data_IF_522155408810
#
_entry.id   IF_522155408810
#
_cell.length_a   1.000
_cell.length_b   1.000
_cell.length_c   1.000
_cell.angle_alpha   90.00
_cell.angle_beta   90.00
_cell.angle_gamma   90.00
#
_symmetry.space_group_name_H-M   'P 1'
#
loop_
_entity.id
_entity.type
_entity.pdbx_description
1 polymer ?
#
# COMPACT_ATOMS: atom_id res chain seq x y z
N UNK A 1 69.16 -50.79 5.02
CA UNK A 1 67.94 -50.49 3.83
C UNK A 1 67.22 -48.80 4.17
N UNK A 2 67.71 -48.42 3.02
CA UNK A 2 67.25 -46.98 2.29
C UNK A 2 65.81 -47.04 1.74
N UNK A 3 65.05 -46.18 2.42
CA UNK A 3 63.84 -45.33 2.26
C UNK A 3 63.79 -44.47 0.99
N UNK A 4 63.34 -44.52 -0.60
CA UNK A 4 63.12 -43.52 -0.77
C UNK A 4 61.80 -43.02 -1.07
N UNK A 5 61.78 -41.75 -0.29
CA UNK A 5 60.66 -41.00 -0.72
C UNK A 5 60.74 -40.57 -1.99
N UNK A 6 59.70 -40.99 -2.85
CA UNK A 6 59.27 -40.35 -4.08
C UNK A 6 59.14 -39.15 -4.22
N UNK A 7 58.74 -38.07 -3.94
CA UNK A 7 57.92 -37.00 -3.94
C UNK A 7 57.30 -36.70 -5.25
N UNK A 8 55.80 -36.69 -5.11
CA UNK A 8 54.72 -36.63 -6.30
C UNK A 8 54.17 -35.20 -5.77
N UNK A 9 54.88 -34.21 -6.69
CA UNK A 9 54.08 -33.01 -6.61
C UNK A 9 53.21 -32.60 -7.42
N UNK A 10 52.70 -31.87 -7.11
CA UNK A 10 52.01 -30.90 -8.41
C UNK A 10 51.01 -31.45 -9.22
N UNK A 11 49.95 -31.83 -9.15
CA UNK A 11 48.85 -32.04 -10.02
C UNK A 11 47.28 -31.28 -9.76
N UNK A 12 47.26 -30.86 -8.30
CA UNK A 12 45.79 -30.65 -7.92
C UNK A 12 45.66 -29.64 -7.60
N UNK A 13 46.66 -28.15 -8.32
CA UNK A 13 46.40 -26.99 -8.45
C UNK A 13 45.83 -26.18 -9.34
N UNK A 14 45.59 -27.31 -10.39
CA UNK A 14 45.31 -26.37 -11.51
C UNK A 14 43.91 -26.78 -11.62
N UNK A 15 42.98 -27.50 -11.29
CA UNK A 15 41.60 -27.96 -11.47
C UNK A 15 40.52 -27.22 -10.90
N UNK A 16 41.37 -26.41 -9.54
CA UNK A 16 40.39 -25.33 -8.90
C UNK A 16 40.40 -24.01 -9.25
N UNK A 17 40.86 -23.84 -9.49
CA UNK A 17 40.97 -22.33 -10.53
C UNK A 17 40.23 -22.05 -11.55
N UNK A 18 40.12 -23.15 -12.40
CA UNK A 18 39.59 -23.18 -13.74
C UNK A 18 37.65 -23.14 -13.15
N UNK A 19 37.52 -23.65 -12.80
CA UNK A 19 35.74 -23.77 -12.17
C UNK A 19 35.30 -22.65 -11.51
N UNK A 20 36.18 -21.33 -11.34
CA UNK A 20 35.57 -20.21 -10.42
C UNK A 20 35.02 -19.05 -11.40
N UNK A 21 35.25 -19.51 -13.00
CA UNK A 21 35.20 -18.55 -13.72
C UNK A 21 34.14 -18.63 -14.94
N UNK A 22 33.23 -19.46 -14.45
CA UNK A 22 32.03 -19.59 -15.71
C UNK A 22 31.15 -19.84 -14.54
N UNK A 23 30.38 -19.58 -13.49
CA UNK A 23 29.50 -19.11 -13.01
C UNK A 23 29.33 -17.42 -12.67
N UNK A 24 29.11 -16.91 -14.09
CA UNK A 24 28.73 -15.43 -13.84
C UNK A 24 27.09 -15.50 -13.05
N UNK A 25 27.06 -15.43 -11.46
CA UNK A 25 26.08 -14.73 -10.99
C UNK A 25 25.09 -13.55 -11.72
N UNK A 26 24.66 -13.93 -12.47
CA UNK A 26 23.91 -13.15 -13.45
C UNK A 26 22.76 -12.54 -12.14
N UNK A 27 22.91 -11.83 -11.74
CA UNK A 27 22.56 -10.44 -10.42
C UNK A 27 21.78 -10.31 -11.67
N UNK A 28 20.34 -11.23 -12.04
CA UNK A 28 19.21 -10.30 -12.13
C UNK A 28 18.89 -8.91 -11.23
N UNK A 29 18.57 -8.38 -11.30
CA UNK A 29 18.85 -7.35 -10.80
C UNK A 29 16.88 -7.64 -10.11
N UNK A 30 17.10 -8.10 -9.11
CA UNK A 30 15.93 -8.29 -8.50
C UNK A 30 16.03 -6.58 -7.66
N UNK A 31 14.57 -5.85 -8.06
CA UNK A 31 14.94 -4.53 -7.94
C UNK A 31 14.29 -4.96 -6.63
N UNK A 32 15.23 -4.15 -5.66
CA UNK A 32 15.11 -3.33 -3.86
C UNK A 32 14.20 -3.08 -4.07
N UNK A 33 12.29 -3.75 -3.90
CA UNK A 33 11.63 -2.74 -3.26
C UNK A 33 11.81 -1.92 -2.16
N UNK A 34 12.33 -0.91 -2.39
CA UNK A 34 12.16 0.09 -1.01
C UNK A 34 11.04 0.34 -0.14
N UNK A 35 10.58 0.72 0.72
CA UNK A 35 9.49 0.83 1.43
C UNK A 35 9.16 2.37 1.09
N UNK A 36 10.19 3.28 0.68
CA UNK A 36 9.50 4.37 0.02
C UNK A 36 8.81 4.17 -1.34
N UNK A 37 8.98 2.89 -2.38
CA UNK A 37 8.37 2.47 -3.08
C UNK A 37 6.96 1.69 -3.27
N UNK A 38 7.17 1.43 -1.69
CA UNK A 38 5.97 0.38 -1.26
C UNK A 38 4.73 1.79 -0.73
N UNK A 39 5.03 2.77 -0.59
CA UNK A 39 3.94 3.71 0.01
C UNK A 39 3.84 5.02 -1.17
N UNK A 40 4.57 4.34 -2.05
CA UNK A 40 4.07 5.74 -3.62
C UNK A 40 3.07 5.45 -3.88
N UNK A 41 2.47 6.97 -4.33
CA UNK A 41 0.68 6.49 -4.76
C UNK A 41 -0.80 6.02 -3.93
N UNK A 42 0.18 6.04 -2.29
CA UNK A 42 -0.26 5.69 -1.37
C UNK A 42 -1.29 6.93 -0.75
N UNK A 43 -2.27 6.76 0.14
CA UNK A 43 -2.77 8.48 0.99
C UNK A 43 -1.92 8.46 1.64
N UNK A 44 -2.15 9.60 1.92
CA UNK A 44 -1.69 10.48 3.00
C UNK A 44 -1.45 9.83 4.42
N UNK A 45 -0.11 10.12 4.98
CA UNK A 45 0.01 9.29 6.60
C UNK A 45 -1.06 9.50 7.65
N UNK A 46 -1.88 8.67 7.87
CA UNK A 46 -2.72 8.16 9.19
C UNK A 46 -1.30 8.57 9.99
N UNK A 47 -1.51 9.43 11.10
CA UNK A 47 -0.56 9.31 12.22
C UNK A 47 0.74 10.51 11.93
N UNK A 48 1.79 10.01 12.42
CA UNK A 48 3.11 10.85 12.83
C UNK A 48 3.84 10.45 11.50
N UNK A 49 3.82 11.69 10.29
CA UNK A 49 5.09 10.89 9.24
C UNK A 49 6.43 10.75 9.97
N UNK A 50 6.50 10.92 10.73
CA UNK A 50 8.14 10.45 11.14
C UNK A 50 7.86 9.22 12.45
N UNK A 51 6.69 8.85 12.15
CA UNK A 51 6.67 7.33 13.39
C UNK A 51 7.57 6.06 12.69
N UNK A 52 8.00 5.67 13.65
CA UNK A 52 9.19 4.32 12.98
C UNK A 52 8.81 3.37 12.18
N UNK A 53 7.59 2.74 12.61
CA UNK A 53 6.56 1.39 11.89
C UNK A 53 5.31 2.06 10.67
N UNK A 54 5.82 1.43 9.42
CA UNK A 54 4.66 2.35 8.70
C UNK A 54 3.93 0.90 8.09
N UNK A 55 2.52 1.10 8.55
CA UNK A 55 1.65 -0.32 8.30
C UNK A 55 1.02 0.42 6.94
N UNK A 56 1.19 -0.73 6.10
CA UNK A 56 0.50 -0.60 4.33
C UNK A 56 -0.76 -1.46 4.30
N UNK A 57 -2.01 -0.87 3.90
CA UNK A 57 -3.16 -1.07 3.68
C UNK A 57 -3.76 -1.23 2.56
N UNK A 58 -3.17 -2.53 1.56
CA UNK A 58 -4.09 -2.64 0.22
C UNK A 58 -5.65 -2.33 0.46
N UNK A 59 -6.41 -2.31 0.12
CA UNK A 59 -7.67 -2.08 0.64
C UNK A 59 -8.81 -1.85 -0.52
N UNK A 60 -10.13 -2.13 -0.32
CA UNK A 60 -11.34 -1.67 -1.56
C UNK A 60 -11.91 -1.43 -0.70
N UNK A 61 -13.00 0.00 -0.99
CA UNK A 61 -14.41 0.40 0.15
C UNK A 61 -15.55 -0.82 0.18
N UNK A 62 -15.38 -1.59 -0.69
CA UNK A 62 -16.77 -2.46 -0.61
C UNK A 62 -16.23 -3.60 0.34
N UNK A 63 -15.30 -4.12 -0.08
CA UNK A 63 -14.32 -5.39 0.67
C UNK A 63 -15.44 -5.73 2.60
N UNK A 64 -15.46 -6.45 2.19
CA UNK A 64 -16.13 -6.63 3.94
C UNK A 64 -14.92 -7.30 5.03
N UNK A 65 -13.99 -7.92 4.52
CA UNK A 65 -12.63 -7.93 5.35
C UNK A 65 -12.00 -6.70 5.59
N UNK A 66 -11.79 -5.74 4.77
CA UNK A 66 -11.51 -4.12 4.87
C UNK A 66 -12.19 -3.47 5.77
N UNK A 67 -13.65 -3.60 5.98
CA UNK A 67 -14.78 -3.18 6.44
C UNK A 67 -14.09 -3.31 8.25
N UNK A 68 -14.36 -4.49 7.96
CA UNK A 68 -14.40 -5.45 9.37
C UNK A 68 -12.78 -5.31 10.03
N UNK A 69 -11.81 -4.84 9.20
CA UNK A 69 -10.60 -4.42 9.91
C UNK A 69 -10.62 -3.12 10.48
N UNK A 70 -11.52 -2.01 9.82
CA UNK A 70 -11.74 -0.97 9.82
C UNK A 70 -12.50 -0.36 11.28
N UNK A 71 -13.48 -1.31 11.36
CA UNK A 71 -14.47 -1.06 12.52
C UNK A 71 -13.86 -1.59 13.77
N UNK A 72 -13.20 -2.67 13.25
CA UNK A 72 -12.20 -3.63 14.96
C UNK A 72 -11.01 -3.02 15.22
N UNK A 73 -10.38 -3.26 14.16
CA UNK A 73 -8.96 -3.72 14.07
C UNK A 73 -8.10 -1.97 14.57
N UNK A 74 -8.33 -1.74 13.40
CA UNK A 74 -7.93 -0.07 13.03
C UNK A 74 -8.08 0.76 14.04
N UNK A 75 -9.36 0.90 15.22
CA UNK A 75 -9.62 1.75 16.25
C UNK A 75 -8.40 1.58 17.13
N UNK A 76 -8.87 -0.13 17.71
CA UNK A 76 -7.36 -0.13 18.26
C UNK A 76 -5.69 0.13 17.90
N UNK A 77 -5.70 -0.14 17.17
CA UNK A 77 -4.29 0.78 16.43
C UNK A 77 -4.05 2.00 16.34
N UNK A 78 -5.35 2.78 16.21
CA UNK A 78 -5.13 4.19 16.23
C UNK A 78 -5.05 4.66 18.03
N UNK A 79 -5.58 3.98 18.51
CA UNK A 79 -5.37 4.71 20.15
C UNK A 79 -4.17 4.15 20.60
N UNK A 80 -3.87 2.90 20.29
CA UNK A 80 -2.64 2.39 21.14
C UNK A 80 -1.46 2.87 20.37
N UNK A 81 -1.64 3.30 19.45
CA UNK A 81 -0.05 2.99 18.12
C UNK A 81 -0.29 4.11 17.58
N UNK A 82 -0.80 4.79 17.01
CA UNK A 82 -0.98 5.81 16.06
C UNK A 82 -1.00 7.14 16.87
N UNK A 83 -2.10 7.44 17.80
CA UNK A 83 -1.99 8.39 18.49
C UNK A 83 -0.48 8.52 19.37
N UNK A 84 0.16 7.43 20.03
CA UNK A 84 0.98 7.51 20.44
C UNK A 84 2.60 7.85 19.44
N UNK A 85 2.07 8.11 18.54
CA UNK A 85 3.47 8.17 17.34
C UNK A 85 4.45 7.10 17.04
N UNK A 86 3.89 5.80 17.15
CA UNK A 86 4.86 4.69 17.39
C UNK A 86 3.99 4.03 15.82
N UNK A 87 3.47 4.19 15.16
CA UNK A 87 2.65 3.51 13.81
C UNK A 87 2.53 4.68 13.41
N UNK A 88 2.28 4.68 11.89
CA UNK A 88 1.52 5.27 11.09
C UNK A 88 0.82 4.60 9.97
N UNK A 89 -0.30 4.90 9.38
CA UNK A 89 -0.77 3.82 8.31
C UNK A 89 -0.46 4.68 6.38
N UNK A 90 -0.34 3.97 5.65
CA UNK A 90 -0.69 4.72 4.14
C UNK A 90 -1.77 3.28 3.87
N UNK A 91 -2.99 3.62 2.95
CA UNK A 91 -3.90 2.98 2.64
C UNK A 91 -3.43 3.06 0.99
N UNK A 92 -3.49 1.94 0.66
CA UNK A 92 -3.38 1.89 -0.99
C UNK A 92 -4.79 1.26 -1.57
N UNK A 93 -5.41 1.83 -2.60
CA UNK A 93 -6.90 1.47 -3.68
C UNK A 93 -6.14 0.02 -4.29
N UNK A 94 -7.14 -0.85 -4.00
CA UNK A 94 -7.38 -1.95 -4.53
C UNK A 94 -8.47 -2.88 -4.91
N UNK A 95 -9.01 -2.04 -5.80
CA UNK A 95 -10.81 -2.01 -6.14
C UNK A 95 -10.92 -3.31 -6.80
N UNK A 96 -11.44 -4.39 -6.17
CA UNK A 96 -11.52 -5.54 -6.43
C UNK A 96 -12.76 -5.95 -7.19
N UNK A 97 -13.88 -5.34 -5.97
CA UNK A 97 -15.07 -5.31 -6.37
C UNK A 97 -15.64 -4.48 -7.66
N UNK A 98 -15.15 -3.87 -8.67
CA UNK A 98 -15.63 -3.32 -9.56
C UNK A 98 -15.55 -1.75 -9.63
N UNK A 99 -16.28 -1.61 -10.62
CA UNK A 99 -16.45 0.33 -10.96
C UNK A 99 -16.80 1.26 -9.98
N UNK A 100 -17.67 0.76 -9.41
CA UNK A 100 -18.11 1.67 -8.11
C UNK A 100 -16.73 1.52 -6.76
N UNK A 101 -15.90 -0.06 -6.68
CA UNK A 101 -14.79 0.85 -5.66
C UNK A 101 -13.53 1.55 -6.18
N UNK A 102 -13.73 1.51 -7.63
CA UNK A 102 -12.89 2.45 -8.51
C UNK A 102 -13.31 3.78 -7.63
N UNK A 103 -14.79 4.38 -8.31
CA UNK A 103 -15.58 5.81 -7.91
C UNK A 103 -15.21 5.96 -6.51
N UNK A 104 -15.11 4.73 -5.39
CA UNK A 104 -15.21 4.90 -4.51
C UNK A 104 -13.55 5.64 -3.93
N UNK A 105 -12.86 5.13 -4.01
CA UNK A 105 -11.15 5.29 -4.75
C UNK A 105 -10.67 6.76 -5.10
N UNK A 106 -11.42 7.11 -6.16
CA UNK A 106 -11.38 8.52 -6.80
C UNK A 106 -11.81 9.49 -5.76
N UNK A 107 -12.94 9.43 -5.13
CA UNK A 107 -13.25 9.73 -4.36
C UNK A 107 -12.83 10.36 -3.21
N UNK A 108 -11.95 9.38 -2.70
CA UNK A 108 -11.26 9.73 -1.30
C UNK A 108 -9.86 10.43 -1.36
N UNK A 109 -9.46 10.45 -2.74
CA UNK A 109 -8.37 11.46 -2.84
C UNK A 109 -9.05 12.80 -3.62
N UNK A 110 -10.54 12.89 -4.18
CA UNK A 110 -10.94 14.36 -4.43
C UNK A 110 -11.05 15.28 -2.89
N UNK A 111 -11.55 14.38 -1.86
CA UNK A 111 -11.41 14.81 -0.59
C UNK A 111 -10.29 15.23 0.15
N UNK A 112 -9.00 14.47 -0.65
CA UNK A 112 -7.17 14.88 -0.23
C UNK A 112 -7.06 16.10 -0.46
N UNK A 113 -7.78 16.70 -1.78
CA UNK A 113 -7.39 17.91 -2.49
C UNK A 113 -7.49 19.05 -1.14
N UNK A 114 -8.72 18.50 -0.15
CA UNK A 114 -9.21 19.25 0.64
C UNK A 114 -8.88 19.03 2.14
N UNK A 115 -7.56 18.12 1.67
CA UNK A 115 -7.10 17.79 3.27
C UNK A 115 -7.74 16.72 4.02
N UNK A 116 -8.65 16.33 3.49
CA UNK A 116 -9.74 15.61 4.45
C UNK A 116 -9.60 14.09 4.21
N UNK A 117 -9.00 13.51 3.42
CA UNK A 117 -8.68 12.00 3.12
C UNK A 117 -9.07 10.85 3.99
N UNK A 118 -8.35 11.09 5.40
CA UNK A 118 -8.98 9.94 6.38
C UNK A 118 -10.34 10.23 6.86
N UNK A 119 -10.60 11.61 6.94
CA UNK A 119 -12.25 11.61 7.41
C UNK A 119 -13.00 11.02 6.50
N UNK A 120 -13.06 11.47 5.14
CA UNK A 120 -14.02 11.35 3.87
C UNK A 120 -13.56 9.21 4.08
N UNK A 121 -12.77 9.00 4.14
CA UNK A 121 -12.19 7.26 4.19
C UNK A 121 -13.28 6.38 5.41
N UNK A 122 -13.02 7.27 6.24
CA UNK A 122 -13.65 6.80 7.74
C UNK A 122 -15.20 6.88 7.52
N UNK A 123 -15.92 7.66 7.03
CA UNK A 123 -17.26 8.05 6.27
C UNK A 123 -17.69 6.89 5.25
N UNK A 124 -16.78 6.46 4.30
CA UNK A 124 -17.18 5.56 3.52
C UNK A 124 -17.23 4.37 4.10
N UNK A 125 -16.34 4.02 4.99
CA UNK A 125 -16.56 2.91 5.85
C UNK A 125 -17.49 2.35 6.71
N UNK A 126 -17.91 3.54 7.61
CA UNK A 126 -19.26 3.92 8.12
C UNK A 126 -20.48 3.62 7.66
N UNK A 127 -20.62 3.79 6.68
CA UNK A 127 -21.71 3.85 5.67
C UNK A 127 -21.60 2.40 4.71
N UNK A 128 -20.58 1.58 5.23
CA UNK A 128 -20.59 0.38 4.29
C UNK A 128 -22.03 -0.59 3.78
N UNK A 129 -22.36 -0.68 3.07
CA UNK A 129 -23.50 -1.41 2.69
C UNK A 129 -23.15 -2.68 2.06
N UNK A 130 -22.15 -3.11 1.87
CA UNK A 130 -21.99 -4.60 1.32
C UNK A 130 -21.26 -4.52 -0.08
N UNK A 131 -20.90 -5.78 -0.15
CA UNK A 131 -20.06 -5.74 -1.53
C UNK A 131 -20.91 -5.78 -3.09
N UNK A 132 -21.03 -4.67 -3.98
CA UNK A 132 -21.35 -4.88 -4.87
C UNK A 132 -23.07 -4.77 -4.80
N UNK A 133 -23.33 -4.10 -3.98
CA UNK A 133 -24.77 -3.78 -3.35
C UNK A 133 -25.48 -2.54 -4.21
N UNK A 134 -24.70 -1.53 -4.51
CA UNK A 134 -24.72 -0.41 -5.47
C UNK A 134 -25.12 1.20 -4.25
N UNK A 135 -24.15 0.69 -3.36
CA UNK A 135 -24.66 1.58 -2.17
C UNK A 135 -23.88 2.96 -2.48
N UNK A 136 -22.65 2.64 -3.46
CA UNK A 136 -22.00 3.92 -3.63
C UNK A 136 -22.34 4.40 -5.32
N UNK A 137 -22.87 5.33 -4.88
CA UNK A 137 -23.35 6.30 -5.94
C UNK A 137 -22.49 8.02 -6.07
N UNK A 138 -22.52 8.48 -7.27
CA UNK A 138 -22.58 9.91 -6.89
C UNK A 138 -23.08 10.64 -6.03
N UNK A 139 -24.50 10.29 -6.05
CA UNK A 139 -25.26 10.91 -4.85
C UNK A 139 -24.56 10.67 -3.21
N UNK A 140 -24.70 9.59 -3.09
CA UNK A 140 -24.07 8.80 -1.58
C UNK A 140 -22.66 9.06 -1.45
N UNK A 141 -21.62 9.70 -1.98
CA UNK A 141 -20.68 10.17 -2.17
C UNK A 141 -20.17 11.52 -2.03
N UNK A 142 -21.34 12.57 -2.71
CA UNK A 142 -21.85 13.70 -2.50
C UNK A 142 -22.26 14.02 -0.88
N UNK A 143 -23.29 13.19 -0.67
CA UNK A 143 -23.84 13.40 0.91
C UNK A 143 -22.52 12.98 1.94
N UNK A 144 -21.48 12.22 1.86
CA UNK A 144 -20.59 11.98 2.80
C UNK A 144 -19.70 13.41 2.68
N UNK A 145 -19.41 13.50 1.59
CA UNK A 145 -18.58 14.87 1.44
C UNK A 145 -19.25 15.89 1.78
N UNK A 146 -20.48 16.03 2.02
CA UNK A 146 -21.12 17.02 3.08
C UNK A 146 -20.97 16.80 4.22
N UNK A 147 -21.04 15.73 4.85
CA UNK A 147 -21.25 15.07 5.94
C UNK A 147 -19.85 15.35 6.89
N UNK A 148 -18.56 15.57 6.24
CA UNK A 148 -17.04 15.71 6.65
C UNK A 148 -16.90 16.95 6.10
N UNK A 149 -17.67 17.83 5.55
CA UNK A 149 -17.39 19.69 5.78
C UNK A 149 -16.55 19.92 4.10
N UNK A 150 -16.81 19.02 3.43
CA UNK A 150 -15.99 19.14 2.05
C UNK A 150 -16.67 20.34 1.32
N UNK A 151 -16.18 20.59 0.48
CA UNK A 151 -16.68 22.23 -0.69
C UNK A 151 -17.12 21.04 -1.93
N UNK A 152 -18.33 20.74 -1.47
CA UNK A 152 -18.78 19.86 -2.57
C UNK A 152 -19.16 19.88 -4.12
N UNK A 153 -19.10 21.66 -4.30
CA UNK A 153 -18.52 21.64 -5.91
C UNK A 153 -17.38 20.99 -6.33
N UNK A 154 -16.38 21.98 -5.45
CA UNK A 154 -14.83 21.66 -5.82
C UNK A 154 -14.89 19.57 -6.22
N UNK A 155 -15.36 19.32 -4.97
CA UNK A 155 -15.52 17.82 -4.82
C UNK A 155 -16.01 17.06 -5.73
N UNK A 156 -17.35 17.14 -6.55
CA UNK A 156 -17.88 17.07 -7.27
C UNK A 156 -17.24 16.77 -8.94
N UNK A 157 -16.21 18.06 -9.01
CA UNK A 157 -16.17 18.89 -10.02
C UNK A 157 -14.62 17.94 -10.43
N UNK A 158 -14.06 17.91 -9.14
CA UNK A 158 -13.32 16.47 -9.22
C UNK A 158 -13.48 15.07 -9.53
N UNK A 159 -14.28 14.19 -8.95
CA UNK A 159 -14.83 13.39 -9.53
C UNK A 159 -15.48 13.49 -11.20
N UNK A 160 -16.16 14.41 -11.37
CA UNK A 160 -16.78 14.67 -12.64
C UNK A 160 -15.10 14.43 -13.84
N UNK A 161 -14.41 15.24 -13.78
CA UNK A 161 -13.19 15.19 -14.33
C UNK A 161 -12.69 14.26 -14.01
N UNK A 162 -12.44 13.04 -13.24
CA UNK A 162 -12.36 11.56 -12.94
C UNK A 162 -10.39 11.93 -12.87
N UNK A 163 -10.27 13.07 -12.05
CA UNK A 163 -8.74 13.85 -11.60
C UNK A 163 -8.06 12.65 -11.48
N UNK A 164 -8.62 11.79 -10.58
CA UNK A 164 -7.70 10.28 -9.76
C UNK A 164 -7.70 9.16 -10.53
N UNK A 165 -8.52 8.72 -11.88
CA UNK A 165 -8.68 7.31 -12.55
C UNK A 165 -7.44 6.99 -12.83
N UNK A 166 -6.27 7.60 -12.86
CA UNK A 166 -5.23 6.77 -13.71
C UNK A 166 -4.73 6.43 -12.30
N UNK A 167 -4.69 7.18 -10.67
CA UNK A 167 -4.53 6.72 -9.59
C UNK A 167 -4.64 5.71 -8.79
N UNK A 168 -5.81 5.18 -8.74
CA UNK A 168 -6.82 4.16 -8.43
C UNK A 168 -6.65 2.62 -8.95
#
# INVERSE_FOLDING_TARGET
VKLYYLSIPIAIGIIVGGFLGTYGINSNDSEIVTSAKLIENGSPFLGNADAPITILEWGDYQCTFCYKFHQNTLEIINEDFIKTGKVKIVFKDFPLNGPDSKLAAEASYCAQDQQKYWQYHDELYKNWGGERTGWITRESLTEFAEIVNLDTEKFNKCLDDHKYENKV
#
